data_IF_641879072994
#
_entry.id   IF_641879072994
#
_cell.length_a   1.000
_cell.length_b   1.000
_cell.length_c   1.000
_cell.angle_alpha   90.00
_cell.angle_beta   90.00
_cell.angle_gamma   90.00
#
_symmetry.space_group_name_H-M   'P 1'
#
loop_
_entity.id
_entity.type
_entity.pdbx_description
1 polymer ?
#
# COMPACT_ATOMS: atom_id res chain seq x y z
N UNK A 1 -45.25 28.38 -104.57
CA UNK A 1 -43.72 27.05 -104.71
C UNK A 1 -43.51 27.22 -103.19
N UNK A 2 -44.21 25.71 -102.77
CA UNK A 2 -43.23 24.93 -102.81
C UNK A 2 -42.13 24.23 -102.12
N UNK A 3 -42.57 22.79 -100.97
CA UNK A 3 -42.15 22.08 -100.20
C UNK A 3 -42.19 22.36 -98.94
N UNK A 4 -42.71 22.38 -98.02
CA UNK A 4 -42.81 20.25 -97.09
C UNK A 4 -41.64 19.65 -96.74
N UNK A 5 -41.19 19.72 -95.78
CA UNK A 5 -42.09 18.53 -94.69
C UNK A 5 -41.55 18.44 -93.52
N UNK A 6 -42.56 18.31 -92.10
CA UNK A 6 -42.62 16.96 -91.67
C UNK A 6 -41.38 16.65 -90.81
N UNK A 7 -41.19 16.30 -89.20
CA UNK A 7 -42.49 15.63 -88.80
C UNK A 7 -42.26 16.30 -87.45
N UNK A 8 -43.34 15.65 -86.18
CA UNK A 8 -43.29 14.72 -85.32
C UNK A 8 -42.38 14.74 -84.24
N UNK A 9 -42.72 14.98 -82.60
CA UNK A 9 -42.07 14.34 -81.52
C UNK A 9 -42.11 14.55 -80.58
N UNK A 10 -43.45 14.48 -79.80
CA UNK A 10 -43.97 14.79 -78.60
C UNK A 10 -42.74 13.76 -77.65
N UNK A 11 -42.06 14.24 -76.49
CA UNK A 11 -41.73 13.33 -75.11
C UNK A 11 -41.66 14.55 -74.32
N UNK A 12 -42.37 14.45 -73.04
CA UNK A 12 -42.05 14.80 -71.63
C UNK A 12 -41.03 15.00 -70.93
N UNK A 13 -40.46 15.52 -70.51
CA UNK A 13 -39.39 15.24 -69.34
C UNK A 13 -39.58 16.39 -68.18
N UNK A 14 -39.95 15.21 -67.34
CA UNK A 14 -39.98 16.19 -66.24
C UNK A 14 -38.83 17.34 -65.61
N UNK A 15 -38.37 17.93 -65.42
CA UNK A 15 -37.23 18.68 -64.30
C UNK A 15 -37.54 17.38 -63.09
N UNK A 16 -36.63 16.60 -62.72
CA UNK A 16 -36.41 16.35 -61.85
C UNK A 16 -35.34 16.91 -60.85
N UNK A 17 -35.92 17.92 -60.07
CA UNK A 17 -34.72 18.62 -59.22
C UNK A 17 -33.88 17.58 -58.45
N UNK A 18 -32.75 17.20 -58.76
CA UNK A 18 -32.00 16.63 -57.69
C UNK A 18 -31.82 17.80 -56.73
N UNK A 19 -32.16 17.77 -55.48
CA UNK A 19 -31.42 18.03 -54.44
C UNK A 19 -30.52 17.40 -54.11
N UNK A 20 -29.40 17.55 -55.20
CA UNK A 20 -28.00 17.10 -54.39
C UNK A 20 -27.46 17.62 -53.40
N UNK A 21 -27.82 17.01 -52.02
CA UNK A 21 -27.13 16.89 -50.70
C UNK A 21 -26.02 17.28 -51.18
N UNK A 22 -25.13 18.21 -51.45
CA UNK A 22 -23.91 18.37 -51.32
C UNK A 22 -22.66 18.29 -50.06
N UNK A 23 -21.80 17.67 -50.01
CA UNK A 23 -21.03 17.29 -48.50
C UNK A 23 -20.98 18.58 -47.77
N UNK A 24 -21.76 18.43 -46.12
CA UNK A 24 -21.44 19.76 -45.63
C UNK A 24 -20.30 20.50 -45.73
N UNK A 25 -20.13 21.88 -45.59
CA UNK A 25 -19.07 22.81 -45.34
C UNK A 25 -17.89 22.66 -44.49
N UNK A 26 -16.57 22.29 -44.63
CA UNK A 26 -15.87 21.97 -43.87
C UNK A 26 -15.75 22.52 -42.38
N UNK A 27 -16.35 21.69 -41.26
CA UNK A 27 -16.11 23.01 -40.05
C UNK A 27 -14.86 23.67 -39.98
N UNK A 28 -15.06 24.71 -39.92
CA UNK A 28 -13.69 25.48 -39.27
C UNK A 28 -12.77 25.20 -38.38
N UNK A 29 -11.25 25.29 -38.90
CA UNK A 29 -10.47 24.77 -37.97
C UNK A 29 -10.58 25.66 -36.69
N UNK A 30 -10.52 24.55 -35.51
CA UNK A 30 -10.67 24.98 -34.21
C UNK A 30 -9.88 26.34 -33.96
N UNK A 31 -10.12 27.16 -33.36
CA UNK A 31 -9.09 28.07 -32.72
C UNK A 31 -8.11 27.76 -32.10
N UNK A 32 -6.75 27.83 -32.09
CA UNK A 32 -5.74 27.73 -30.93
C UNK A 32 -6.46 27.90 -29.52
N UNK A 33 -7.20 28.94 -29.35
CA UNK A 33 -7.76 29.07 -28.36
C UNK A 33 -8.53 28.13 -27.62
N UNK A 34 -9.93 27.37 -28.56
CA UNK A 34 -10.43 26.72 -28.18
C UNK A 34 -9.96 25.43 -28.14
N UNK A 35 -9.32 24.97 -28.82
CA UNK A 35 -8.51 23.83 -28.73
C UNK A 35 -7.87 23.89 -26.73
N UNK A 36 -6.59 24.88 -26.78
CA UNK A 36 -6.35 24.65 -25.08
C UNK A 36 -7.68 24.83 -24.19
N UNK A 37 -8.57 25.00 -24.56
CA UNK A 37 -9.67 25.94 -23.33
C UNK A 37 -10.80 24.32 -22.92
N UNK A 38 -10.21 23.27 -24.10
CA UNK A 38 -11.02 21.84 -24.34
C UNK A 38 -9.99 21.56 -23.47
N UNK A 39 -8.59 20.85 -23.61
CA UNK A 39 -7.96 20.25 -23.25
C UNK A 39 -7.94 20.63 -21.60
N UNK A 40 -7.92 21.97 -21.15
CA UNK A 40 -7.92 22.73 -19.47
C UNK A 40 -9.15 21.71 -19.02
N UNK A 41 -10.67 21.75 -19.73
CA UNK A 41 -11.38 21.28 -19.54
C UNK A 41 -11.48 20.08 -19.18
N UNK A 42 -11.13 18.58 -19.98
CA UNK A 42 -10.26 17.54 -20.19
C UNK A 42 -9.81 17.77 -18.76
N UNK A 43 -8.92 18.00 -18.51
CA UNK A 43 -7.62 18.24 -17.54
C UNK A 43 -8.68 18.41 -15.85
N UNK A 44 -9.72 19.33 -15.88
CA UNK A 44 -10.61 19.18 -15.05
C UNK A 44 -11.24 18.38 -14.50
N UNK A 45 -11.60 17.67 -15.36
CA UNK A 45 -12.46 16.28 -15.62
C UNK A 45 -12.24 15.19 -15.11
N UNK A 46 -11.29 15.05 -15.70
CA UNK A 46 -9.71 13.76 -15.48
C UNK A 46 -9.28 13.60 -13.78
N UNK A 47 -9.03 15.12 -13.13
CA UNK A 47 -8.38 15.24 -12.08
C UNK A 47 -10.26 15.11 -11.21
N UNK A 48 -11.42 15.65 -11.67
CA UNK A 48 -12.39 15.57 -10.23
C UNK A 48 -12.83 13.80 -10.53
N UNK A 49 -12.62 13.22 -11.70
CA UNK A 49 -12.66 11.33 -11.69
C UNK A 49 -12.02 11.00 -10.79
N UNK A 50 -10.65 10.87 -10.85
CA UNK A 50 -9.69 10.61 -9.89
C UNK A 50 -9.67 11.03 -8.70
N UNK A 51 -10.54 12.10 -8.04
CA UNK A 51 -10.39 12.47 -6.88
C UNK A 51 -11.79 11.79 -6.41
N UNK A 52 -12.71 11.74 -7.29
CA UNK A 52 -13.99 10.82 -6.74
C UNK A 52 -13.43 9.35 -6.51
N UNK A 53 -12.74 8.77 -7.26
CA UNK A 53 -12.38 7.40 -7.45
C UNK A 53 -11.54 7.20 -6.40
N UNK A 54 -10.39 7.86 -5.92
CA UNK A 54 -9.53 8.04 -4.49
C UNK A 54 -10.31 7.69 -3.34
N UNK A 55 -11.84 8.70 -3.55
CA UNK A 55 -12.15 9.08 -2.59
C UNK A 55 -13.53 7.66 -1.75
N UNK A 56 -13.79 7.07 -2.99
CA UNK A 56 -15.09 6.04 -3.17
C UNK A 56 -14.26 4.41 -3.10
N UNK A 57 -12.89 4.42 -3.45
CA UNK A 57 -11.45 3.38 -2.92
C UNK A 57 -11.99 3.19 -1.44
N UNK A 58 -11.16 4.83 -0.93
CA UNK A 58 -11.15 4.23 0.84
C UNK A 58 -12.33 4.33 1.17
N UNK A 59 -13.08 4.73 0.72
CA UNK A 59 -14.51 5.20 1.74
C UNK A 59 -15.43 3.35 2.12
N UNK A 60 -15.19 2.66 0.69
CA UNK A 60 -15.47 1.43 0.25
C UNK A 60 -14.74 0.71 1.03
N UNK A 61 -13.62 0.66 1.12
CA UNK A 61 -12.65 -0.33 2.08
C UNK A 61 -12.25 0.09 3.34
N UNK A 62 -12.62 1.46 3.71
CA UNK A 62 -12.79 1.54 5.10
C UNK A 62 -13.57 0.71 5.50
N UNK A 63 -15.44 1.06 5.63
CA UNK A 63 -16.48 0.89 5.90
C UNK A 63 -16.46 -0.94 6.06
N UNK A 64 -15.55 -1.43 5.11
CA UNK A 64 -15.69 -2.27 5.21
C UNK A 64 -14.83 -3.01 6.50
N UNK A 65 -13.36 -2.35 6.44
CA UNK A 65 -12.40 -2.77 7.33
C UNK A 65 -12.85 -2.47 8.47
N UNK A 66 -13.57 -1.56 9.16
CA UNK A 66 -14.50 -1.62 10.20
C UNK A 66 -15.40 -1.98 10.79
N UNK A 67 -15.97 -3.54 10.13
CA UNK A 67 -17.22 -4.16 10.32
C UNK A 67 -16.63 -5.59 11.16
N UNK A 68 -17.71 -5.77 12.01
CA UNK A 68 -17.61 -6.45 12.99
C UNK A 68 -17.30 -7.88 12.85
N UNK A 69 -17.42 -8.34 11.57
CA UNK A 69 -16.75 -9.99 11.36
C UNK A 69 -15.50 -9.78 10.52
N UNK A 70 -15.15 -10.45 10.49
CA UNK A 70 -13.57 -10.95 10.14
C UNK A 70 -13.20 -11.00 8.99
N UNK A 71 -14.33 -11.73 7.73
CA UNK A 71 -14.38 -11.81 5.94
C UNK A 71 -14.14 -10.69 5.95
N UNK A 72 -15.87 -9.78 6.42
CA UNK A 72 -15.85 -8.50 5.42
C UNK A 72 -14.70 -7.35 6.16
N UNK A 73 -13.72 -7.20 7.36
CA UNK A 73 -12.38 -6.42 7.03
C UNK A 73 -11.68 -7.22 6.25
N UNK A 74 -11.55 -8.59 6.33
CA UNK A 74 -10.48 -9.02 5.45
C UNK A 74 -10.94 -8.15 3.61
N UNK A 75 -11.96 -8.26 3.40
CA UNK A 75 -12.48 -7.79 2.08
C UNK A 75 -12.17 -6.31 1.95
N UNK A 76 -12.59 -5.34 2.73
CA UNK A 76 -12.25 -4.32 3.01
C UNK A 76 -10.63 -3.72 2.98
N UNK A 77 -10.02 -4.61 3.34
CA UNK A 77 -8.37 -4.74 3.29
C UNK A 77 -7.98 -5.47 2.41
N UNK A 78 -8.22 -5.92 1.90
CA UNK A 78 -7.85 -6.20 0.24
C UNK A 78 -8.32 -5.54 -0.69
N UNK A 79 -9.32 -4.83 -0.42
CA UNK A 79 -9.55 -3.70 -1.81
C UNK A 79 -8.80 -2.03 -1.11
N UNK A 80 -8.46 -1.71 -0.34
CA UNK A 80 -7.20 -1.11 -0.25
C UNK A 80 -5.74 -1.47 -0.63
N UNK A 81 -5.18 -2.81 -0.26
CA UNK A 81 -4.35 -3.19 -0.76
C UNK A 81 -4.32 -2.72 -2.86
N UNK A 82 -5.94 -3.33 -2.76
CA UNK A 82 -5.58 -3.29 -4.89
C UNK A 82 -5.69 -1.71 -5.19
N UNK A 83 -6.46 -1.05 -3.89
CA UNK A 83 -5.72 0.31 -4.50
C UNK A 83 -4.58 1.33 -3.99
N UNK A 84 -3.83 0.71 -3.23
CA UNK A 84 -2.76 1.11 -2.84
C UNK A 84 -1.61 0.89 -4.45
N UNK A 85 -1.86 -0.43 -4.77
CA UNK A 85 -0.97 -1.06 -5.79
C UNK A 85 -1.28 -0.23 -7.43
N UNK A 86 -2.93 0.50 -7.47
CA UNK A 86 -3.16 1.31 -8.54
C UNK A 86 -3.03 2.29 -8.50
N UNK A 87 -2.37 3.37 -7.42
CA UNK A 87 -1.62 4.64 -7.07
C UNK A 87 -0.62 4.60 -7.02
N UNK A 88 0.05 3.66 -6.25
CA UNK A 88 1.40 3.67 -6.17
C UNK A 88 2.37 4.02 -7.66
N UNK A 89 1.93 4.41 -8.74
CA UNK A 89 2.42 4.43 -10.22
C UNK A 89 2.10 6.04 -10.48
N UNK A 90 1.60 6.79 -9.49
CA UNK A 90 0.74 8.07 -9.89
C UNK A 90 1.04 8.95 -9.26
N UNK A 91 2.14 10.26 -9.08
CA UNK A 91 2.23 11.34 -8.50
C UNK A 91 1.01 11.84 -7.60
N UNK A 92 0.18 12.40 -9.01
CA UNK A 92 -0.68 13.07 -8.41
C UNK A 92 -1.87 12.18 -7.94
N UNK A 93 -1.99 10.65 -7.71
CA UNK A 93 -2.82 9.63 -7.33
C UNK A 93 -2.80 10.01 -5.59
N UNK A 94 -0.93 9.45 -5.83
CA UNK A 94 -0.28 9.98 -4.32
C UNK A 94 -0.55 11.36 -3.33
N UNK A 95 -0.30 12.13 -4.01
CA UNK A 95 -0.80 13.74 -3.60
C UNK A 95 -2.86 13.44 -3.21
N UNK A 96 -3.41 13.11 -3.59
CA UNK A 96 -4.94 12.79 -3.56
C UNK A 96 -4.95 11.81 -2.36
N UNK A 97 -4.30 10.61 -2.31
CA UNK A 97 -4.05 9.95 -0.97
C UNK A 97 -3.43 10.62 0.10
N UNK A 98 -2.52 11.65 -0.26
CA UNK A 98 -2.07 11.76 1.33
C UNK A 98 -2.99 13.11 1.44
N UNK A 99 -3.38 13.80 1.05
CA UNK A 99 -4.77 14.64 1.22
C UNK A 99 -5.69 14.04 1.87
N UNK A 100 -6.02 12.88 1.40
CA UNK A 100 -7.27 11.99 1.84
C UNK A 100 -7.03 11.81 3.80
N UNK A 101 -5.72 11.29 3.98
CA UNK A 101 -5.01 11.29 5.10
C UNK A 101 -5.30 12.34 6.16
N UNK A 102 -5.23 13.66 5.24
CA UNK A 102 -5.81 14.33 6.73
C UNK A 102 -7.45 14.42 7.40
N UNK A 103 -8.08 13.92 6.44
CA UNK A 103 -9.77 13.75 5.99
C UNK A 103 -9.79 12.77 7.43
N UNK A 104 -10.60 12.98 8.77
CA UNK A 104 -10.44 11.47 9.73
C UNK A 104 -11.41 10.52 9.18
N UNK A 105 -12.20 10.53 8.57
CA UNK A 105 -13.01 9.94 7.71
C UNK A 105 -12.62 9.03 6.64
N UNK A 106 -11.11 9.32 6.32
CA UNK A 106 -10.44 8.59 5.22
C UNK A 106 -8.78 7.85 5.80
N UNK A 107 -8.87 8.17 6.76
CA UNK A 107 -7.48 8.11 7.77
C UNK A 107 -7.69 6.17 7.76
N UNK A 108 -6.92 5.66 7.64
CA UNK A 108 -6.49 4.44 7.21
C UNK A 108 -5.84 3.68 8.62
N UNK A 109 -4.37 4.33 8.94
CA UNK A 109 -4.03 3.82 10.38
C UNK A 109 -4.81 3.83 11.67
N UNK A 110 -5.94 4.69 11.48
CA UNK A 110 -6.68 4.57 12.69
C UNK A 110 -7.48 3.09 12.68
N UNK A 111 -8.06 2.97 11.55
CA UNK A 111 -9.07 1.69 11.16
C UNK A 111 -7.90 0.56 11.72
N UNK A 112 -7.18 0.47 11.15
CA UNK A 112 -6.07 -0.94 11.60
C UNK A 112 -5.82 -1.43 12.32
N UNK A 113 -5.64 -0.28 13.67
CA UNK A 113 -5.23 -0.26 14.68
C UNK A 113 -6.28 -1.10 15.65
N UNK A 114 -7.66 0.23 15.42
CA UNK A 114 -8.66 -0.53 15.76
C UNK A 114 -9.73 -1.82 15.55
N UNK A 115 -9.37 -2.25 14.70
CA UNK A 115 -10.08 -3.37 14.09
C UNK A 115 -9.37 -5.03 13.78
N UNK A 116 -8.09 -4.59 13.10
CA UNK A 116 -7.27 -5.74 12.75
C UNK A 116 -6.28 -5.69 13.61
N UNK A 117 -5.39 -5.03 13.95
CA UNK A 117 -4.33 -5.08 14.77
C UNK A 117 -3.99 -4.95 16.14
N UNK A 118 -5.22 -4.45 16.96
CA UNK A 118 -5.56 -4.88 17.95
C UNK A 118 -5.53 -5.69 18.97
N UNK A 119 -4.84 -5.93 19.57
CA UNK A 119 -4.49 -6.59 20.61
C UNK A 119 -5.99 -7.09 21.44
N UNK A 120 -6.75 -8.42 21.34
CA UNK A 120 -7.79 -8.36 22.53
C UNK A 120 -7.04 -8.23 23.61
N UNK A 121 -7.65 -7.00 24.56
CA UNK A 121 -7.44 -7.11 25.59
C UNK A 121 -8.76 -7.73 26.39
N UNK A 122 -8.45 -8.82 26.75
CA UNK A 122 -9.30 -10.25 27.41
C UNK A 122 -10.97 -9.29 27.77
N UNK A 123 -10.99 -9.85 26.17
CA UNK A 123 -13.17 -9.69 26.58
C UNK A 123 -13.57 -10.67 27.46
N UNK A 124 -14.13 -9.75 28.61
CA UNK A 124 -14.78 -10.92 29.69
C UNK A 124 -15.99 -11.97 29.20
N UNK A 125 -15.26 -13.14 29.23
CA UNK A 125 -16.64 -14.27 28.96
C UNK A 125 -17.34 -14.04 29.55
N UNK A 126 -18.14 -13.15 29.29
CA UNK A 126 -20.08 -12.87 30.20
C UNK A 126 -20.66 -14.59 29.82
N UNK A 127 -20.40 -15.41 31.23
CA UNK A 127 -21.28 -16.09 31.62
C UNK A 127 -23.18 -15.89 31.28
N UNK A 128 -23.71 -16.21 30.19
CA UNK A 128 -25.12 -15.52 29.75
C UNK A 128 -25.68 -16.18 30.94
N UNK A 129 -25.75 -16.24 32.09
CA UNK A 129 -26.53 -16.59 33.31
C UNK A 129 -27.85 -15.71 34.05
N UNK A 130 -27.71 -14.42 33.53
CA UNK A 130 -29.29 -13.55 34.01
C UNK A 130 -29.51 -12.87 32.48
N UNK A 131 -31.07 -13.22 31.78
CA UNK A 131 -31.67 -13.49 30.72
C UNK A 131 -31.78 -11.56 31.39
N UNK A 132 -32.64 -10.44 30.91
CA UNK A 132 -33.00 -9.70 31.35
C UNK A 132 -32.69 -8.41 31.59
N UNK A 133 -32.20 -7.52 30.69
CA UNK A 133 -31.61 -6.27 30.81
C UNK A 133 -31.18 -5.50 30.30
N UNK A 134 -29.72 -6.63 29.34
CA UNK A 134 -28.63 -6.16 28.81
C UNK A 134 -28.93 -5.80 27.73
N UNK A 135 -28.48 -4.86 27.18
CA UNK A 135 -28.43 -4.54 25.85
C UNK A 135 -27.05 -5.48 25.10
N UNK A 136 -27.57 -5.54 23.65
CA UNK A 136 -27.11 -7.05 23.09
C UNK A 136 -25.85 -6.81 22.51
N UNK A 137 -24.73 -7.44 23.30
CA UNK A 137 -23.65 -7.31 23.43
C UNK A 137 -23.03 -7.83 21.70
N UNK A 138 -22.41 -6.18 21.47
CA UNK A 138 -22.20 -6.14 19.69
C UNK A 138 -20.88 -7.43 19.67
N UNK A 139 -21.48 -8.49 18.83
CA UNK A 139 -20.14 -9.66 18.57
C UNK A 139 -19.49 -9.38 17.74
N UNK A 140 -18.07 -8.99 17.93
CA UNK A 140 -16.90 -8.77 17.02
C UNK A 140 -16.23 -10.06 17.00
N UNK A 141 -16.18 -10.56 16.54
CA UNK A 141 -15.39 -11.78 15.49
C UNK A 141 -14.09 -11.26 15.65
N UNK A 142 -12.73 -11.79 16.80
CA UNK A 142 -11.48 -11.51 16.56
C UNK A 142 -10.61 -11.84 15.20
N UNK A 143 -9.64 -11.11 15.04
CA UNK A 143 -8.64 -11.09 13.80
C UNK A 143 -8.19 -12.58 14.04
N UNK A 144 -8.47 -12.66 11.88
CA UNK A 144 -7.80 -14.02 11.54
C UNK A 144 -6.14 -13.98 11.26
N UNK A 145 -5.52 -14.98 11.31
CA UNK A 145 -3.88 -14.50 10.96
C UNK A 145 -3.98 -13.78 9.37
N UNK A 146 -4.75 -14.41 8.49
CA UNK A 146 -5.02 -13.66 7.16
C UNK A 146 -5.54 -12.53 7.49
N UNK A 147 -6.33 -12.16 8.05
CA UNK A 147 -6.93 -10.65 8.10
C UNK A 147 -5.47 -9.65 8.80
N UNK A 148 -4.63 -10.03 9.84
CA UNK A 148 -3.60 -9.48 10.20
C UNK A 148 -2.93 -9.44 9.25
N UNK A 149 -2.41 -10.31 8.88
CA UNK A 149 -1.00 -10.29 7.60
C UNK A 149 -1.71 -9.09 6.63
N UNK A 150 -2.95 -9.21 6.17
CA UNK A 150 -3.45 -8.06 4.98
C UNK A 150 -3.10 -6.78 5.78
N UNK A 151 -3.81 -6.96 6.92
CA UNK A 151 -3.56 -5.28 7.58
C UNK A 151 -2.25 -5.04 7.79
N UNK A 152 -1.60 -5.87 8.14
CA UNK A 152 0.00 -5.24 8.02
C UNK A 152 0.47 -4.63 6.57
N UNK A 153 -0.12 -5.63 5.91
CA UNK A 153 0.61 -4.94 4.00
C UNK A 153 0.03 -3.75 3.91
N UNK A 154 -1.45 -3.46 4.68
CA UNK A 154 -1.85 -2.05 4.20
C UNK A 154 -1.12 -0.83 4.99
N UNK A 155 -0.88 -1.22 6.35
CA UNK A 155 -0.19 -0.49 7.24
C UNK A 155 1.37 0.06 6.70
N UNK A 156 2.26 -1.14 5.55
CA UNK A 156 3.45 -0.69 5.07
C UNK A 156 3.04 0.12 3.64
N UNK A 157 1.98 -0.27 3.00
CA UNK A 157 1.60 0.74 2.21
C UNK A 157 1.03 2.55 2.25
N UNK A 158 0.14 2.36 3.75
CA UNK A 158 -0.20 3.79 4.06
C UNK A 158 1.25 4.53 4.40
N UNK A 159 2.70 3.87 5.22
CA UNK A 159 3.34 4.52 5.56
C UNK A 159 4.74 4.42 4.33
N UNK A 160 5.01 3.78 3.46
CA UNK A 160 4.92 4.28 1.90
C UNK A 160 4.87 5.33 1.32
N UNK A 161 3.77 5.22 1.21
CA UNK A 161 2.91 6.62 0.75
C UNK A 161 3.02 7.92 1.22
N UNK A 162 2.86 7.77 2.53
CA UNK A 162 2.57 8.85 3.17
C UNK A 162 3.22 9.03 4.51
N UNK A 163 4.40 10.03 4.92
CA UNK A 163 5.24 9.56 5.95
C UNK A 163 4.50 10.16 6.73
N UNK A 164 3.15 10.90 7.09
CA UNK A 164 2.57 11.41 7.75
C UNK A 164 1.35 9.80 8.93
N UNK A 165 1.68 8.68 7.80
CA UNK A 165 0.90 7.48 8.22
C UNK A 165 1.89 6.88 9.34
N UNK A 166 3.30 7.26 9.53
CA UNK A 166 4.17 6.96 11.29
C UNK A 166 3.67 7.25 11.84
N UNK A 167 3.59 8.85 11.98
CA UNK A 167 3.56 9.40 13.45
C UNK A 167 1.77 8.84 13.52
N UNK A 168 0.62 8.40 12.79
CA UNK A 168 0.22 8.42 13.01
C UNK A 168 -0.46 6.98 13.83
N UNK A 169 0.66 5.73 13.41
CA UNK A 169 0.55 4.39 14.03
C UNK A 169 1.66 4.95 15.08
N UNK A 170 2.36 5.78 15.55
CA UNK A 170 3.37 5.76 16.50
C UNK A 170 2.45 6.17 18.06
N UNK A 171 1.21 7.34 17.39
CA UNK A 171 0.15 6.87 18.26
C UNK A 171 -0.76 5.74 18.41
N UNK A 172 -0.69 4.69 18.01
CA UNK A 172 -1.40 3.52 18.66
C UNK A 172 -0.39 2.60 19.00
N UNK A 173 0.71 3.25 19.16
CA UNK A 173 2.01 2.09 19.38
C UNK A 173 2.51 1.37 18.96
N UNK A 174 2.50 1.57 17.68
CA UNK A 174 2.30 0.68 16.07
C UNK A 174 4.28 -0.41 16.44
N UNK A 175 4.76 0.27 17.29
CA UNK A 175 6.05 -1.12 17.67
C UNK A 175 5.82 -1.75 18.35
N UNK A 176 5.07 -1.44 19.69
CA UNK A 176 4.86 -2.51 20.99
C UNK A 176 3.74 -3.62 20.04
N UNK A 177 3.04 -2.98 18.79
CA UNK A 177 1.91 -4.39 18.71
C UNK A 177 2.46 -4.92 17.72
N UNK A 178 3.84 -4.36 16.93
CA UNK A 178 4.31 -5.15 15.95
C UNK A 178 5.62 -5.92 15.67
N UNK A 179 6.14 -5.81 17.12
CA UNK A 179 7.04 -6.40 18.06
C UNK A 179 6.19 -8.00 18.68
N UNK A 180 5.34 -7.65 19.30
CA UNK A 180 3.86 -8.61 19.53
C UNK A 180 3.82 -9.72 18.82
N UNK A 181 3.41 -9.19 17.32
CA UNK A 181 2.72 -9.64 16.32
C UNK A 181 3.99 -10.96 16.60
N UNK A 182 5.17 -10.06 15.78
CA UNK A 182 6.48 -10.87 15.34
C UNK A 182 6.44 -11.97 16.38
N UNK A 183 6.64 -11.99 17.90
CA UNK A 183 6.92 -12.45 18.79
C UNK A 183 5.77 -13.79 19.05
N UNK A 184 4.65 -13.33 18.69
CA UNK A 184 3.19 -14.28 18.64
C UNK A 184 2.54 -15.34 18.24
N UNK A 185 2.90 -14.95 16.82
CA UNK A 185 1.82 -15.10 15.19
C UNK A 185 2.50 -15.61 14.46
N UNK A 186 1.73 -16.49 13.42
CA UNK A 186 2.91 -17.52 12.84
C UNK A 186 3.24 -16.41 11.85
N UNK A 187 3.77 -17.59 10.80
CA UNK A 187 4.85 -17.19 9.95
C UNK A 187 4.97 -16.63 8.72
N UNK A 188 3.37 -15.89 8.43
CA UNK A 188 2.96 -15.13 7.33
C UNK A 188 2.58 -13.91 8.05
N UNK A 189 2.38 -13.95 9.16
CA UNK A 189 2.32 -12.61 9.71
C UNK A 189 3.40 -12.02 10.50
N UNK A 190 4.60 -12.94 11.01
CA UNK A 190 5.69 -12.49 11.06
C UNK A 190 6.38 -11.79 10.29
N UNK A 191 6.44 -12.49 8.84
CA UNK A 191 6.78 -11.34 7.37
C UNK A 191 6.58 -10.71 6.64
N UNK A 192 4.66 -10.63 7.19
CA UNK A 192 4.25 -9.11 6.79
C UNK A 192 4.71 -7.91 7.54
N UNK A 193 4.92 -8.54 9.26
CA UNK A 193 5.51 -7.76 9.93
C UNK A 193 6.69 -7.06 9.82
N UNK A 194 7.69 -7.59 9.75
CA UNK A 194 8.96 -7.27 9.25
C UNK A 194 8.98 -6.16 7.88
N UNK A 195 8.57 -6.43 6.90
CA UNK A 195 7.86 -5.37 6.02
C UNK A 195 6.96 -4.31 6.51
N UNK A 196 6.22 -4.13 7.46
CA UNK A 196 5.33 -2.99 8.03
C UNK A 196 6.93 -2.36 9.35
N UNK A 197 7.34 -2.75 10.19
CA UNK A 197 8.51 -2.36 10.51
C UNK A 197 9.14 -1.62 9.83
N UNK A 198 10.18 -2.14 8.48
CA UNK A 198 10.66 -1.45 7.79
C UNK A 198 10.24 0.27 7.65
N UNK A 199 9.44 0.38 6.94
CA UNK A 199 8.23 1.04 6.86
C UNK A 199 7.70 2.47 7.79
N UNK A 200 7.60 1.95 8.84
CA UNK A 200 7.78 2.52 9.58
C UNK A 200 8.44 3.40 10.28
N UNK A 201 9.77 2.68 10.41
CA UNK A 201 10.63 3.23 11.12
C UNK A 201 11.66 4.19 9.39
N UNK A 202 11.19 3.99 8.54
CA UNK A 202 11.68 5.16 7.82
C UNK A 202 11.32 6.34 7.86
N UNK A 203 12.40 6.87 8.48
CA UNK A 203 12.03 8.81 8.86
C UNK A 203 11.31 9.04 9.76
N UNK A 204 10.87 7.74 10.62
CA UNK A 204 10.07 8.51 11.91
C UNK A 204 11.35 8.27 13.37
N UNK A 205 11.39 9.13 13.86
CA UNK A 205 12.87 9.28 14.82
C UNK A 205 12.05 8.70 15.98
N UNK A 206 10.30 8.98 16.12
CA UNK A 206 9.79 8.55 17.48
C UNK A 206 9.51 6.92 17.01
N UNK A 207 8.92 6.44 16.06
CA UNK A 207 9.05 4.84 16.08
C UNK A 207 10.68 4.29 15.80
N UNK A 208 11.09 4.83 15.65
CA UNK A 208 12.81 4.28 15.80
C UNK A 208 12.87 4.23 17.42
N UNK A 209 13.08 5.24 18.07
CA UNK A 209 13.37 5.50 19.61
C UNK A 209 12.02 4.38 20.11
N UNK A 210 11.06 4.06 19.88
CA UNK A 210 9.86 2.98 20.50
C UNK A 210 10.68 1.54 20.37
N UNK A 211 11.45 1.32 19.26
CA UNK A 211 12.36 0.34 18.84
C UNK A 211 13.31 -0.63 19.49
N UNK A 212 13.81 0.95 19.60
CA UNK A 212 14.96 0.92 20.75
C UNK A 212 14.85 0.30 22.03
N UNK A 213 13.52 1.21 22.40
CA UNK A 213 13.16 0.73 23.77
C UNK A 213 12.28 -0.47 24.50
N UNK A 214 11.59 -1.10 23.13
CA UNK A 214 11.14 -2.49 23.46
C UNK A 214 11.76 -3.48 22.83
N UNK A 215 13.17 -3.20 22.69
CA UNK A 215 14.43 -4.38 22.22
C UNK A 215 13.80 -4.81 21.05
N UNK A 216 13.33 -4.49 19.75
CA UNK A 216 12.78 -5.26 18.63
C UNK A 216 13.83 -5.56 18.24
N UNK A 217 15.00 -5.50 18.12
CA UNK A 217 15.98 -5.94 17.50
C UNK A 217 16.41 -7.10 17.73
N UNK A 218 16.22 -7.18 18.88
CA UNK A 218 16.74 -9.03 19.90
C UNK A 218 15.99 -9.91 19.61
N UNK A 219 14.52 -9.48 19.35
CA UNK A 219 13.51 -10.37 18.96
C UNK A 219 13.81 -10.53 17.55
N UNK A 220 14.18 -9.88 16.64
CA UNK A 220 14.68 -10.42 15.35
C UNK A 220 15.61 -11.37 15.00
N UNK A 221 16.76 -11.14 16.18
CA UNK A 221 17.83 -11.44 16.02
C UNK A 221 18.01 -13.01 17.13
N UNK A 222 16.77 -12.51 17.68
CA UNK A 222 15.98 -14.30 18.46
C UNK A 222 15.50 -15.63 17.51
N UNK A 223 14.84 -14.30 16.43
CA UNK A 223 14.08 -15.37 15.49
C UNK A 223 14.69 -16.15 14.32
N UNK A 224 16.01 -15.27 14.11
CA UNK A 224 17.04 -15.46 13.02
C UNK A 224 18.19 -16.68 13.35
N UNK A 225 17.64 -16.65 14.49
CA UNK A 225 18.69 -17.78 15.08
C UNK A 225 17.99 -19.17 15.89
N UNK A 226 16.97 -18.88 15.48
CA UNK A 226 16.18 -20.21 15.91
C UNK A 226 16.16 -21.16 14.60
N UNK A 227 17.10 -22.21 14.79
CA UNK A 227 16.90 -23.50 13.68
C UNK A 227 15.81 -23.76 14.00
N UNK A 228 14.78 -24.10 14.71
CA UNK A 228 13.53 -24.72 14.33
C UNK A 228 12.39 -23.71 13.45
N UNK A 229 12.61 -22.34 13.66
CA UNK A 229 11.42 -21.58 12.89
C UNK A 229 11.66 -21.91 11.51
N UNK A 230 10.68 -21.99 10.64
CA UNK A 230 10.38 -21.66 9.35
C UNK A 230 12.09 -21.01 8.33
N UNK A 231 12.36 -21.57 7.51
CA UNK A 231 13.84 -21.02 7.02
C UNK A 231 13.33 -19.93 6.45
N UNK A 232 12.03 -19.47 5.56
CA UNK A 232 12.13 -18.39 4.75
C UNK A 232 11.23 -17.15 5.82
N UNK A 233 11.17 -18.10 6.92
CA UNK A 233 11.26 -16.14 8.12
C UNK A 233 12.43 -16.32 8.47
N UNK A 234 13.43 -17.17 8.63
CA UNK A 234 14.45 -16.80 8.89
C UNK A 234 15.42 -15.69 7.75
N UNK A 235 15.49 -16.21 6.67
CA UNK A 235 15.36 -15.50 5.35
C UNK A 235 14.75 -13.65 5.60
N UNK A 236 13.32 -13.67 5.99
CA UNK A 236 12.56 -12.62 5.68
C UNK A 236 13.85 -11.50 6.88
N UNK A 237 14.27 -12.27 8.22
CA UNK A 237 14.82 -11.51 9.26
C UNK A 237 16.18 -11.20 8.66
N UNK A 238 16.74 -11.88 7.70
CA UNK A 238 18.04 -11.49 6.85
C UNK A 238 18.07 -10.18 6.06
N UNK A 239 16.83 -10.11 5.46
CA UNK A 239 16.05 -9.38 4.52
C UNK A 239 15.86 -8.03 5.26
N UNK A 240 15.20 -8.14 6.46
CA UNK A 240 14.97 -6.97 7.44
C UNK A 240 16.44 -6.34 7.57
N UNK A 241 17.19 -7.12 8.35
CA UNK A 241 18.48 -6.57 9.12
C UNK A 241 19.48 -6.09 8.49
N UNK A 242 19.19 -6.44 6.63
CA UNK A 242 20.33 -6.13 5.72
C UNK A 242 19.61 -4.61 5.23
N UNK A 243 18.27 -4.39 5.35
CA UNK A 243 17.47 -3.54 4.76
C UNK A 243 17.68 -2.15 5.87
N UNK A 244 17.22 -2.63 7.29
CA UNK A 244 17.42 -1.09 8.43
C UNK A 244 19.01 -1.25 8.62
N UNK A 245 19.96 -1.83 8.36
CA UNK A 245 21.29 -1.23 8.44
C UNK A 245 21.80 -0.26 7.22
N UNK A 246 21.06 -0.75 6.24
CA UNK A 246 21.63 0.21 4.52
C UNK A 246 20.81 1.56 5.03
N UNK A 247 19.74 1.39 5.87
CA UNK A 247 18.82 3.01 6.23
C UNK A 247 19.60 4.02 7.27
N UNK A 248 19.76 2.57 8.13
CA UNK A 248 20.75 3.75 9.07
C UNK A 248 22.19 3.80 9.22
N UNK A 249 22.87 3.71 8.25
CA UNK A 249 23.78 3.62 7.68
C UNK A 249 24.02 4.88 6.64
N UNK A 250 22.87 5.34 6.17
CA UNK A 250 22.84 6.72 5.38
C UNK A 250 22.08 7.91 6.39
N UNK A 251 22.11 7.58 7.14
CA UNK A 251 21.13 8.56 8.35
C UNK A 251 21.42 9.01 9.05
N UNK A 252 22.24 9.87 9.15
CA UNK A 252 22.51 11.30 9.72
C UNK A 252 21.78 11.30 11.55
N UNK A 253 22.29 10.94 12.39
CA UNK A 253 22.14 11.15 14.20
C UNK A 253 20.89 10.41 14.08
N UNK A 254 20.56 9.17 13.41
CA UNK A 254 19.22 8.08 13.76
C UNK A 254 19.62 7.44 15.46
N UNK A 255 18.47 7.92 15.63
CA UNK A 255 18.02 7.15 17.27
C UNK A 255 18.37 5.53 17.08
N UNK A 256 18.91 5.03 15.77
CA UNK A 256 19.15 3.39 15.83
C UNK A 256 20.78 3.55 15.32
N UNK A 257 21.68 4.43 15.62
CA UNK A 257 23.10 4.24 15.43
C UNK A 257 23.71 3.28 16.10
N UNK A 258 23.34 2.39 17.31
CA UNK A 258 24.13 1.50 17.83
C UNK A 258 23.33 0.41 17.26
N UNK A 259 22.72 0.12 16.75
CA UNK A 259 22.41 -0.97 16.07
C UNK A 259 23.56 -1.92 15.77
N UNK A 260 24.56 -1.70 15.12
CA UNK A 260 25.46 -2.55 15.00
C UNK A 260 26.01 -3.15 15.61
N UNK A 261 26.59 -2.49 17.10
CA UNK A 261 27.02 -2.78 18.73
C UNK A 261 25.61 -4.06 19.02
N UNK A 262 24.75 -3.75 19.23
CA UNK A 262 23.54 -4.48 18.97
C UNK A 262 23.72 -5.95 18.38
N UNK A 263 23.25 -5.73 17.45
CA UNK A 263 23.61 -7.15 16.11
C UNK A 263 25.32 -7.70 16.63
N UNK A 264 26.14 -7.13 16.85
CA UNK A 264 27.17 -7.70 16.79
C UNK A 264 27.31 -8.41 18.25
N UNK A 265 26.20 -7.79 19.28
CA UNK A 265 26.41 -8.48 20.49
C UNK A 265 25.45 -9.89 20.74
N UNK A 266 24.42 -10.12 19.73
CA UNK A 266 23.57 -10.93 19.64
C UNK A 266 23.95 -12.12 18.57
N UNK A 267 24.86 -11.41 16.94
CA UNK A 267 24.72 -12.50 16.22
C UNK A 267 25.95 -12.70 16.59
N UNK A 268 26.95 -12.03 16.85
CA UNK A 268 28.44 -12.23 16.93
C UNK A 268 29.22 -11.91 15.51
N UNK A 269 30.20 -11.43 16.08
CA UNK A 269 31.42 -10.10 14.90
C UNK A 269 31.14 -10.83 13.28
N UNK A 270 31.41 -11.97 12.83
CA UNK A 270 31.04 -12.64 11.89
C UNK A 270 30.10 -12.41 11.21
N UNK A 271 28.73 -12.60 11.79
CA UNK A 271 27.72 -12.29 10.97
C UNK A 271 27.08 -10.85 10.75
N UNK A 272 27.48 -9.97 12.14
CA UNK A 272 27.16 -8.36 11.93
C UNK A 272 28.50 -7.95 11.21
N UNK A 273 29.40 -8.42 10.82
CA UNK A 273 30.47 -7.88 9.65
C UNK A 273 29.58 -7.63 8.65
N UNK A 274 29.13 -9.34 7.64
CA UNK A 274 28.59 -9.25 6.84
C UNK A 274 27.37 -8.83 6.35
N UNK A 275 26.52 -8.67 7.34
CA UNK A 275 25.34 -7.49 7.22
C UNK A 275 25.62 -6.28 6.81
N UNK A 276 26.69 -5.75 7.83
CA UNK A 276 27.41 -4.73 7.56
C UNK A 276 27.87 -4.29 6.39
N UNK A 277 28.92 -5.11 5.58
CA UNK A 277 29.29 -5.04 4.61
C UNK A 277 28.42 -5.11 2.77
N UNK A 278 27.44 -5.82 3.12
CA UNK A 278 26.28 -6.45 2.37
C UNK A 278 25.14 -5.07 2.09
N UNK A 279 25.11 -4.48 3.94
CA UNK A 279 24.27 -3.45 3.71
C UNK A 279 24.52 -2.01 2.33
N UNK A 280 25.62 -2.39 2.32
CA UNK A 280 26.20 -1.07 1.18
C UNK A 280 26.12 -1.68 -0.14
N UNK A 281 25.95 -2.93 -0.50
CA UNK A 281 25.53 -3.35 -2.01
C UNK A 281 24.56 -3.41 -2.41
N UNK A 282 23.96 -1.97 -2.73
CA UNK A 282 22.25 -2.02 -3.45
C UNK A 282 21.79 -0.49 -4.23
N UNK A 283 22.65 0.50 -4.02
CA UNK A 283 22.26 1.91 -4.27
C UNK A 283 22.47 2.16 -6.12
N UNK A 284 23.24 1.45 -6.56
CA UNK A 284 23.36 1.48 -8.29
C UNK A 284 23.02 0.61 -9.23
N UNK A 285 21.93 -0.66 -8.53
CA UNK A 285 21.28 -1.69 -9.02
C UNK A 285 19.93 -1.45 -9.79
N UNK A 286 19.37 -1.78 -10.68
CA UNK A 286 17.88 -1.85 -11.08
C UNK A 286 17.05 -2.93 -9.50
N UNK A 287 15.41 -2.32 -9.91
CA UNK A 287 14.84 -3.31 -8.88
C UNK A 287 14.66 -4.33 -8.67
N UNK A 288 14.79 -5.05 -9.46
CA UNK A 288 14.95 -6.49 -9.78
C UNK A 288 15.77 -7.39 -9.05
N UNK A 289 17.08 -6.51 -9.69
CA UNK A 289 18.38 -6.80 -9.69
C UNK A 289 18.91 -6.72 -7.99
N UNK A 290 18.01 -5.46 -7.23
CA UNK A 290 17.91 -5.49 -5.82
C UNK A 290 17.14 -6.31 -5.12
N UNK A 291 15.99 -6.72 -5.20
CA UNK A 291 15.32 -8.20 -4.89
C UNK A 291 15.78 -9.17 -4.92
N UNK A 292 16.61 -9.70 -5.69
CA UNK A 292 17.46 -10.66 -6.08
C UNK A 292 18.83 -10.79 -5.23
N UNK A 293 19.53 -9.28 -5.61
CA UNK A 293 20.80 -9.15 -4.16
C UNK A 293 20.09 -9.23 -2.99
N UNK A 294 19.50 -8.73 -2.70
CA UNK A 294 18.72 -8.74 -1.15
C UNK A 294 18.86 -10.10 -0.42
N UNK A 295 17.75 -10.48 -1.46
CA UNK A 295 17.62 -12.49 -1.16
C UNK A 295 18.91 -13.17 -0.96
N UNK A 296 19.86 -13.30 -2.08
CA UNK A 296 21.45 -13.46 -2.10
C UNK A 296 22.02 -13.35 -0.59
N UNK A 297 22.15 -12.18 -0.08
CA UNK A 297 22.66 -11.75 0.77
C UNK A 297 22.29 -12.27 2.61
N UNK A 298 20.71 -12.23 2.56
CA UNK A 298 19.97 -12.78 3.30
C UNK A 298 20.39 -14.30 3.79
N UNK A 299 20.21 -15.04 2.55
CA UNK A 299 20.59 -16.27 3.04
C UNK A 299 22.17 -16.40 3.08
N UNK A 300 22.92 -16.26 3.05
CA UNK A 300 24.16 -15.67 3.56
C UNK A 300 24.35 -15.33 4.82
N UNK A 301 23.39 -14.80 5.38
CA UNK A 301 23.72 -13.65 6.69
C UNK A 301 23.12 -15.23 7.15
N UNK A 302 21.60 -15.94 7.02
CA UNK A 302 21.48 -17.23 7.72
C UNK A 302 22.47 -18.53 7.64
N UNK A 303 22.84 -19.14 6.46
CA UNK A 303 23.86 -19.56 6.58
C UNK A 303 25.34 -19.56 7.49
N UNK A 304 25.62 -17.91 7.41
CA UNK A 304 26.75 -17.83 8.38
C UNK A 304 26.53 -17.96 10.07
N UNK A 305 24.84 -18.17 10.54
CA UNK A 305 24.62 -18.44 11.94
C UNK A 305 24.47 -19.93 12.10
N UNK A 306 24.70 -20.73 11.19
CA UNK A 306 24.72 -21.98 11.27
C UNK A 306 26.28 -23.10 11.41
N UNK A 307 27.40 -22.09 11.10
CA UNK A 307 28.39 -22.13 10.72
C UNK A 307 29.51 -21.15 12.15
#
# INVERSE_FOLDING_TARGET
MSRMKEAEGSSARREEAESGSGPPPPHPPIAPADEAAVGELVSAMNRRRLYRDVTLALRSGLRDAMADFSFLRTRGLRNLLKFFRSIAGSDESIRLFRHSQTIPEFRVVPVLFQNSLQQSKDNPVVSLSHIFGVEPMKIVSPATDSEVAIALRVLEGCCLLHSGSAALAHKHKAIEVLTNILSTRGTIEQGACLDALISLLLDSSSNQMDFRECHAIEKVTELIKDEQADENIRLKCGEFLLLLVGYVNQTDNSPLANIHDEMRRSLGEKCASLIWAASQFGSTLDPEQRQTALHIQARRVVESLEL
#
